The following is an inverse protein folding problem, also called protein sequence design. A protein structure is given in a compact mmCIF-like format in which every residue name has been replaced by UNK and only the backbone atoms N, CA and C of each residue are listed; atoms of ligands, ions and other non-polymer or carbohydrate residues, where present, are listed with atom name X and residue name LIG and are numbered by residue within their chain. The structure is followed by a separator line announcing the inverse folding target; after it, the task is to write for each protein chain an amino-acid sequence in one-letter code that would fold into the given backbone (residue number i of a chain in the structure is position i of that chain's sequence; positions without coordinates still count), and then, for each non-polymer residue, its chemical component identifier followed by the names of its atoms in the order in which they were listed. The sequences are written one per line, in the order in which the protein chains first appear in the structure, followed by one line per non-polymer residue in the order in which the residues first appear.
data_IF_857893895576
#
_entry.id   IF_857893895576
#
_cell.length_a   1.000
_cell.length_b   1.000
_cell.length_c   1.000
_cell.angle_alpha   90.00
_cell.angle_beta   90.00
_cell.angle_gamma   90.00
#
_symmetry.space_group_name_H-M   'P 1'
#
loop_
_entity.id
_entity.type
_entity.pdbx_description
1 polymer ?
#
# COMPACT_ATOMS: atom_id res chain seq x y z
N UNK A 1 -2.97 -43.85 -22.26
CA UNK A 1 -2.08 -42.81 -22.35
C UNK A 1 -1.71 -42.09 -22.70
N UNK A 2 -2.42 -40.76 -21.30
CA UNK A 2 -2.84 -39.24 -22.22
C UNK A 2 -2.37 -37.82 -20.87
N UNK A 3 -2.50 -38.40 -19.73
CA UNK A 3 -2.61 -37.38 -18.76
C UNK A 3 -1.09 -37.04 -18.33
N UNK A 4 -0.03 -37.87 -17.75
CA UNK A 4 1.15 -37.74 -17.44
C UNK A 4 2.74 -37.26 -18.34
N UNK A 5 1.98 -37.15 -19.68
CA UNK A 5 2.39 -36.70 -21.02
C UNK A 5 2.92 -35.02 -21.19
N UNK A 6 0.98 -34.59 -20.66
CA UNK A 6 1.00 -33.35 -20.35
C UNK A 6 1.11 -32.32 -19.23
N UNK A 7 1.08 -32.92 -17.83
CA UNK A 7 1.62 -32.64 -16.52
C UNK A 7 3.29 -32.53 -16.97
N UNK A 8 4.13 -33.22 -17.90
CA UNK A 8 5.41 -33.02 -17.79
C UNK A 8 6.13 -31.97 -18.51
N UNK A 9 5.19 -31.57 -19.97
CA UNK A 9 5.16 -30.18 -20.82
C UNK A 9 5.11 -29.01 -20.15
N UNK A 10 3.90 -28.69 -19.08
CA UNK A 10 3.41 -27.64 -18.60
C UNK A 10 4.38 -27.46 -17.46
N UNK A 11 4.87 -28.46 -16.59
CA UNK A 11 6.03 -28.41 -15.52
C UNK A 11 7.42 -27.86 -16.11
N UNK A 12 7.81 -28.43 -17.49
CA UNK A 12 9.07 -27.70 -18.30
C UNK A 12 8.75 -26.25 -18.34
N UNK A 13 7.61 -25.87 -19.01
CA UNK A 13 7.28 -24.56 -19.66
C UNK A 13 7.61 -23.56 -18.49
N UNK A 14 6.79 -23.75 -17.52
CA UNK A 14 6.89 -22.83 -16.05
C UNK A 14 8.03 -22.79 -15.91
N UNK A 15 8.88 -23.68 -15.60
CA UNK A 15 10.47 -23.46 -15.28
C UNK A 15 11.34 -22.75 -16.08
N UNK A 16 10.92 -23.17 -17.43
CA UNK A 16 11.34 -21.79 -17.88
C UNK A 16 11.04 -20.40 -18.15
N UNK A 17 9.93 -19.78 -17.47
CA UNK A 17 9.87 -18.59 -17.85
C UNK A 17 10.20 -18.25 -16.03
N UNK A 18 10.10 -18.68 -15.58
CA UNK A 18 10.62 -18.69 -14.23
C UNK A 18 12.05 -18.21 -13.91
N UNK A 19 13.03 -18.76 -14.29
CA UNK A 19 14.30 -19.09 -14.96
C UNK A 19 14.53 -17.43 -15.76
N UNK A 20 13.74 -16.88 -16.82
CA UNK A 20 14.26 -15.94 -17.45
C UNK A 20 13.95 -14.74 -16.65
N UNK A 21 12.53 -14.31 -15.92
CA UNK A 21 12.39 -13.54 -15.10
C UNK A 21 13.78 -13.55 -13.98
N UNK A 22 13.99 -14.23 -13.24
CA UNK A 22 14.71 -14.03 -12.01
C UNK A 22 15.82 -13.99 -12.57
N UNK A 23 16.33 -14.01 -13.95
CA UNK A 23 17.52 -13.82 -14.50
C UNK A 23 17.82 -12.24 -15.23
N UNK A 24 16.71 -11.45 -15.53
CA UNK A 24 16.34 -10.33 -16.07
C UNK A 24 16.20 -9.35 -14.58
N UNK A 25 15.53 -10.05 -13.47
CA UNK A 25 15.72 -9.19 -12.77
C UNK A 25 17.20 -8.78 -11.80
N UNK A 26 17.60 -9.69 -12.15
CA UNK A 26 19.38 -9.87 -11.48
C UNK A 26 20.47 -8.84 -12.06
N UNK A 27 19.82 -9.40 -13.48
CA UNK A 27 20.96 -8.06 -14.63
C UNK A 27 20.20 -6.62 -14.35
N UNK A 28 18.83 -6.13 -14.14
CA UNK A 28 18.43 -5.08 -13.85
C UNK A 28 19.16 -4.27 -12.11
N UNK A 29 18.85 -5.51 -11.39
CA UNK A 29 19.79 -5.48 -9.59
C UNK A 29 21.02 -4.76 -9.90
N UNK A 30 22.07 -5.62 -10.65
CA UNK A 30 23.18 -5.35 -10.87
C UNK A 30 23.09 -3.86 -11.21
N UNK A 31 23.06 -3.65 -12.46
CA UNK A 31 23.35 -2.33 -13.12
C UNK A 31 22.70 -1.35 -12.73
N UNK A 32 21.49 -1.49 -11.89
CA UNK A 32 21.09 -0.46 -10.87
C UNK A 32 21.87 -0.41 -9.74
N UNK A 33 22.75 -1.21 -9.10
CA UNK A 33 23.75 -1.07 -8.20
C UNK A 33 24.79 -0.44 -8.64
N UNK A 34 25.72 -0.92 -9.83
CA UNK A 34 26.85 -0.33 -10.31
C UNK A 34 26.31 0.92 -10.89
N UNK A 35 25.33 1.43 -11.04
CA UNK A 35 24.92 2.63 -11.35
C UNK A 35 25.02 3.33 -9.95
N UNK A 36 24.35 2.74 -9.05
CA UNK A 36 24.22 3.45 -7.86
C UNK A 36 26.09 3.86 -7.11
N UNK A 37 26.65 3.05 -7.24
CA UNK A 37 28.01 3.20 -7.02
C UNK A 37 28.96 3.48 -7.97
N UNK A 38 28.26 4.18 -9.09
CA UNK A 38 29.44 5.02 -10.14
C UNK A 38 28.64 6.20 -9.85
N UNK A 39 27.69 6.52 -9.30
CA UNK A 39 27.49 8.03 -8.67
C UNK A 39 28.59 9.05 -7.62
N UNK A 40 28.97 10.11 -8.42
CA UNK A 40 29.34 11.14 -7.79
C UNK A 40 29.03 10.99 -6.33
N UNK A 41 29.27 11.39 -4.82
CA UNK A 41 29.36 11.70 -3.79
C UNK A 41 28.02 12.67 -3.72
N UNK A 42 28.04 13.85 -4.43
CA UNK A 42 27.44 15.36 -4.53
C UNK A 42 25.81 14.67 -5.15
N UNK A 43 26.32 13.95 -6.35
CA UNK A 43 25.08 12.86 -6.84
C UNK A 43 23.95 12.28 -5.43
N UNK A 44 25.15 11.51 -4.70
CA UNK A 44 24.33 10.57 -3.67
C UNK A 44 23.34 11.52 -2.00
N UNK A 45 23.82 12.90 -1.93
CA UNK A 45 24.44 13.52 -1.45
C UNK A 45 22.60 14.63 -1.66
N UNK A 46 23.38 14.59 -3.37
CA UNK A 46 21.98 15.42 -3.94
C UNK A 46 20.48 14.87 -3.60
N UNK A 47 20.94 13.48 -4.15
CA UNK A 47 19.82 12.72 -4.11
C UNK A 47 18.72 12.19 -2.32
N UNK A 48 20.34 12.36 -1.46
CA UNK A 48 19.83 12.41 -0.02
C UNK A 48 18.86 13.58 0.44
N UNK A 49 19.83 15.17 -0.07
CA UNK A 49 18.44 15.95 -0.07
C UNK A 49 17.51 16.40 -0.34
N UNK A 50 17.16 15.82 -1.97
CA UNK A 50 16.22 15.63 -2.81
C UNK A 50 15.02 14.87 -1.85
N UNK A 51 15.77 13.48 -1.31
CA UNK A 51 14.92 13.00 -0.67
C UNK A 51 14.00 13.36 0.74
N UNK A 52 14.71 14.36 1.48
CA UNK A 52 14.50 15.02 2.32
C UNK A 52 13.32 16.29 2.23
N UNK A 53 13.92 17.03 1.20
CA UNK A 53 13.29 18.27 0.27
C UNK A 53 12.38 17.54 -1.06
N UNK A 54 11.45 16.91 -0.66
CA UNK A 54 10.18 16.47 -1.55
C UNK A 54 9.55 17.98 -1.15
N UNK A 55 9.37 18.59 -2.35
CA UNK A 55 8.90 19.59 -2.89
C UNK A 55 7.70 19.17 -1.84
N UNK A 56 7.01 20.17 -0.67
CA UNK A 56 5.69 19.64 0.05
C UNK A 56 4.65 19.87 -1.12
N UNK A 57 3.96 18.98 -1.27
CA UNK A 57 2.38 19.57 -2.06
C UNK A 57 2.19 20.95 -1.14
N UNK A 58 1.45 21.88 -1.84
CA UNK A 58 0.63 22.75 -1.88
C UNK A 58 -0.30 22.65 -0.75
N UNK A 59 -0.65 23.05 0.03
CA UNK A 59 -1.37 22.78 1.36
C UNK A 59 -3.17 22.62 0.87
N UNK A 60 -3.56 23.35 -0.13
CA UNK A 60 -5.07 22.83 -1.20
C UNK A 60 -4.52 21.79 -2.21
N UNK A 61 -3.15 21.18 -2.58
CA UNK A 61 -3.57 20.06 -3.03
C UNK A 61 -3.55 19.28 -2.50
N UNK A 62 -2.92 19.31 -0.96
CA UNK A 62 -2.95 18.07 0.14
C UNK A 62 -4.61 18.14 0.76
N UNK A 63 -4.94 19.05 0.64
CA UNK A 63 -6.87 19.17 0.81
C UNK A 63 -7.51 18.56 0.38
N UNK A 64 -7.11 18.98 -0.98
CA UNK A 64 -7.67 18.30 -1.68
C UNK A 64 -7.73 16.77 -2.19
N UNK A 65 -6.41 16.11 -2.03
CA UNK A 65 -5.96 14.80 -2.32
C UNK A 65 -6.34 14.34 -0.91
N UNK A 66 -7.03 14.62 0.05
CA UNK A 66 -7.15 14.22 1.47
C UNK A 66 -8.27 13.85 1.66
N UNK A 67 -9.55 15.39 1.02
CA UNK A 67 -10.58 14.60 0.72
C UNK A 67 -11.45 13.89 -0.10
N UNK A 68 -10.30 13.91 -1.43
CA UNK A 68 -11.01 12.58 -2.41
C UNK A 68 -10.37 11.10 -1.71
N UNK A 69 -9.21 10.98 -1.01
CA UNK A 69 -8.38 10.27 -0.44
C UNK A 69 -9.46 9.34 0.90
N UNK A 70 -10.20 10.87 1.60
CA UNK A 70 -11.20 9.93 2.89
C UNK A 70 -12.42 9.17 1.94
N UNK A 71 -12.59 9.73 1.10
CA UNK A 71 -14.10 9.17 -0.11
C UNK A 71 -13.83 8.19 -0.05
N UNK A 72 -12.38 7.57 -0.65
CA UNK A 72 -12.11 6.53 -1.28
C UNK A 72 -12.01 5.22 -0.23
N UNK A 73 -11.60 5.65 0.95
CA UNK A 73 -10.92 4.97 1.66
C UNK A 73 -12.59 4.76 2.57
N UNK A 74 -13.23 5.56 2.83
CA UNK A 74 -14.91 5.51 3.19
C UNK A 74 -15.35 4.24 2.67
N UNK A 75 -15.56 4.19 1.28
CA UNK A 75 -16.21 3.45 0.01
C UNK A 75 -14.75 1.93 0.34
N UNK A 76 -14.04 1.97 0.97
CA UNK A 76 -12.64 0.74 1.13
C UNK A 76 -13.55 0.18 2.88
N UNK A 77 -13.46 1.04 3.40
CA UNK A 77 -14.31 0.19 4.67
C UNK A 77 -15.55 -0.68 4.66
N UNK A 78 -16.27 0.13 4.10
CA UNK A 78 -17.47 -0.10 3.50
C UNK A 78 -17.94 -1.42 2.70
N UNK A 79 -17.36 -1.49 1.66
CA UNK A 79 -16.29 -2.93 1.60
C UNK A 79 -16.20 -4.03 2.24
N UNK A 80 -15.05 -3.65 3.19
CA UNK A 80 -14.88 -4.36 4.25
C UNK A 80 -16.04 -5.04 5.11
N UNK A 81 -16.55 -4.06 4.98
CA UNK A 81 -17.55 -4.45 6.33
C UNK A 81 -18.71 -5.22 5.61
N UNK A 82 -19.02 -5.41 4.33
CA UNK A 82 -20.41 -5.54 3.45
C UNK A 82 -19.78 -7.24 3.68
N UNK A 83 -18.25 -7.73 3.23
CA UNK A 83 -17.86 -8.77 2.74
C UNK A 83 -17.68 -9.49 4.42
N UNK A 84 -17.46 -8.74 5.10
CA UNK A 84 -17.67 -9.57 6.61
C UNK A 84 -18.64 -9.63 7.33
N UNK A 85 -19.36 -9.07 6.85
CA UNK A 85 -20.95 -9.41 7.29
C UNK A 85 -21.63 -10.38 6.55
N UNK A 86 -21.36 -10.35 5.42
CA UNK A 86 -21.67 -11.53 4.57
C UNK A 86 -20.84 -12.80 4.80
N UNK A 87 -19.42 -12.88 4.83
CA UNK A 87 -18.56 -13.86 5.33
C UNK A 87 -18.05 -14.53 4.10
N UNK A 88 -17.93 -13.47 2.90
CA UNK A 88 -17.62 -13.65 1.97
C UNK A 88 -17.42 -12.06 0.88
N UNK A 89 -15.87 -12.40 0.34
CA UNK A 89 -15.55 -11.21 -0.51
C UNK A 89 -15.70 -11.21 -1.85
N UNK A 90 -16.25 -12.71 -2.23
CA UNK A 90 -16.26 -12.69 -4.02
C UNK A 90 -16.97 -11.91 -4.67
N UNK A 91 -18.08 -11.05 -3.75
CA UNK A 91 -19.32 -10.54 -4.57
C UNK A 91 -18.60 -8.94 -4.97
N UNK A 92 -17.99 -8.46 -3.93
CA UNK A 92 -16.82 -6.79 -3.49
C UNK A 92 -16.36 -6.97 -4.51
N UNK A 93 -15.25 -8.18 -4.50
CA UNK A 93 -13.49 -8.21 -5.25
C UNK A 93 -13.35 -7.13 -6.36
N UNK A 94 -14.46 -7.35 -7.44
CA UNK A 94 -14.45 -6.08 -8.63
C UNK A 94 -14.29 -4.65 -7.69
N UNK A 95 -15.06 -4.04 -6.93
CA UNK A 95 -15.27 -2.89 -6.02
C UNK A 95 -13.53 -2.71 -5.30
N UNK A 96 -13.37 -3.63 -4.39
CA UNK A 96 -12.23 -3.60 -4.20
C UNK A 96 -11.34 -3.30 -4.71
N UNK A 97 -11.03 -4.33 -5.55
CA UNK A 97 -9.52 -4.01 -6.85
C UNK A 97 -9.48 -2.60 -7.53
N UNK A 98 -10.93 -2.00 -7.68
CA UNK A 98 -10.82 -0.77 -7.94
C UNK A 98 -10.49 0.24 -7.37
N UNK A 99 -11.19 0.35 -6.28
CA UNK A 99 -10.67 1.07 -4.51
C UNK A 99 -9.27 1.17 -4.23
N UNK A 100 -8.95 -0.28 -4.07
CA UNK A 100 -7.14 -0.69 -3.57
C UNK A 100 -6.75 0.27 -4.42
N UNK A 101 -6.29 -0.20 -5.80
CA UNK A 101 -5.46 0.51 -6.99
C UNK A 101 -5.29 1.99 -6.86
N UNK A 102 -6.47 2.68 -6.84
CA UNK A 102 -6.13 4.08 -6.58
C UNK A 102 -6.16 3.96 -5.07
N UNK A 103 -6.38 3.67 -4.12
CA UNK A 103 -5.57 4.07 -2.68
C UNK A 103 -3.44 3.91 -2.83
N UNK A 104 -3.29 2.62 -3.18
CA UNK A 104 -2.17 2.06 -3.22
C UNK A 104 -1.48 3.53 -3.99
N UNK A 105 -1.99 4.05 -4.83
CA UNK A 105 -1.31 4.69 -5.79
C UNK A 105 -1.59 6.42 -5.06
N UNK A 106 -2.49 6.69 -4.87
CA UNK A 106 -2.32 7.78 -3.84
C UNK A 106 -1.89 8.13 -2.28
N UNK A 107 -1.36 6.63 -1.50
CA UNK A 107 -1.48 6.52 -0.42
C UNK A 107 0.15 6.95 0.10
N UNK A 108 1.13 6.74 -0.91
CA UNK A 108 2.55 7.60 -1.19
C UNK A 108 2.76 9.11 -0.62
N UNK A 109 2.31 9.39 -1.39
CA UNK A 109 1.39 11.04 -1.21
C UNK A 109 1.35 11.54 -0.27
N UNK A 110 0.63 11.24 0.80
CA UNK A 110 -0.33 11.58 2.07
C UNK A 110 0.35 10.93 3.35
N UNK A 111 1.18 9.53 3.09
CA UNK A 111 2.05 8.82 3.90
C UNK A 111 3.02 9.87 4.92
N UNK A 112 3.94 10.93 4.22
CA UNK A 112 4.68 11.37 4.76
C UNK A 112 3.81 12.75 5.78
N UNK A 113 2.57 13.00 5.26
CA UNK A 113 1.69 13.84 6.24
C UNK A 113 0.93 12.89 7.30
N UNK A 114 0.83 12.41 6.75
CA UNK A 114 -0.25 11.35 7.82
C UNK A 114 0.64 10.76 9.06
N UNK A 115 1.88 10.17 8.63
CA UNK A 115 2.70 9.06 9.69
C UNK A 115 3.04 10.29 11.32
N UNK A 116 2.74 11.38 11.50
CA UNK A 116 2.70 11.87 12.65
C UNK A 116 1.60 11.63 13.45
N UNK A 117 0.30 11.43 12.62
CA UNK A 117 -0.90 11.63 12.91
C UNK A 117 -1.77 9.52 12.96
N UNK A 118 -1.04 8.93 12.80
CA UNK A 118 -0.94 7.51 12.85
C UNK A 118 -0.59 7.21 14.06
N UNK A 119 -1.94 6.61 14.97
CA UNK A 119 -1.45 5.41 15.78
C UNK A 119 -0.98 4.29 15.66
N UNK A 120 0.08 3.63 15.97
CA UNK A 120 1.06 2.49 15.64
C UNK A 120 1.04 1.49 16.24
N UNK A 121 0.41 0.35 15.48
CA UNK A 121 0.08 -0.76 16.34
C UNK A 121 0.85 -2.05 15.70
N UNK A 122 1.38 -3.07 16.73
CA UNK A 122 2.17 -4.16 16.01
C UNK A 122 1.54 -4.84 15.58
N UNK A 123 0.26 -5.15 15.78
CA UNK A 123 -0.57 -5.76 14.89
C UNK A 123 -0.66 -5.19 13.50
N UNK A 124 -0.38 -4.72 12.71
CA UNK A 124 -0.50 -4.11 11.83
C UNK A 124 0.67 -4.01 11.10
N UNK A 125 2.01 -4.02 11.34
CA UNK A 125 2.92 -4.51 11.03
C UNK A 125 3.22 -6.07 10.98
N UNK A 126 2.82 -6.58 11.80
CA UNK A 126 2.63 -8.45 11.37
C UNK A 126 1.39 -8.43 10.36
N UNK A 127 0.58 -8.40 10.22
CA UNK A 127 -0.21 -8.50 9.34
C UNK A 127 0.27 -8.01 7.79
N UNK A 128 1.28 -7.01 7.83
CA UNK A 128 1.64 -6.62 6.25
C UNK A 128 3.21 -7.40 6.41
N UNK A 129 3.70 -8.16 7.00
CA UNK A 129 4.96 -9.35 7.27
C UNK A 129 4.43 -10.47 6.39
N UNK A 130 3.35 -10.81 7.26
CA UNK A 130 2.29 -12.24 6.52
C UNK A 130 1.83 -11.84 5.14
N UNK A 131 0.92 -10.68 5.17
CA UNK A 131 0.54 -10.70 3.42
C UNK A 131 0.98 -10.13 2.48
N UNK A 132 2.33 -9.48 3.01
CA UNK A 132 3.63 -8.38 1.40
C UNK A 132 4.70 -8.78 2.02
N UNK A 133 4.98 -10.08 3.13
CA UNK A 133 6.87 -9.97 3.55
C UNK A 133 7.05 -8.35 3.84
N UNK A 134 6.48 -7.38 4.14
CA UNK A 134 6.94 -5.91 4.58
C UNK A 134 6.32 -5.63 6.02
N UNK A 135 6.75 -4.96 6.67
CA UNK A 135 5.80 -4.07 7.96
C UNK A 135 5.03 -2.86 7.15
N UNK A 136 3.88 -3.24 7.49
CA UNK A 136 3.27 -1.75 7.66
C UNK A 136 2.32 -1.33 8.47
N UNK A 137 1.81 -0.12 8.16
CA UNK A 137 1.29 0.94 9.65
C UNK A 137 -0.40 0.22 8.98
N UNK A 138 -1.36 1.05 9.65
CA UNK A 138 -2.56 0.43 9.54
C UNK A 138 -3.61 1.04 8.60
N UNK A 139 -3.06 2.17 7.92
CA UNK A 139 -3.57 2.17 6.56
C UNK A 139 -3.39 0.72 5.78
N UNK A 140 -2.03 1.31 5.40
CA UNK A 140 -1.68 0.21 4.06
C UNK A 140 -1.84 -1.06 4.55
N UNK A 141 -2.19 -1.82 5.66
CA UNK A 141 -2.89 -3.20 6.34
C UNK A 141 -4.10 -3.00 5.40
N UNK A 142 -4.95 -2.23 5.54
CA UNK A 142 -6.55 -2.21 4.68
C UNK A 142 -6.14 -2.74 3.33
N UNK A 143 -5.45 -2.26 2.84
CA UNK A 143 -5.58 -2.65 1.66
C UNK A 143 -3.86 -3.28 0.39
N UNK A 144 -3.30 -4.02 1.78
CA UNK A 144 -2.01 -4.82 1.23
C UNK A 144 -2.03 -5.74 0.43
N UNK A 145 -3.16 -6.24 0.87
CA UNK A 145 -4.21 -7.83 0.54
C UNK A 145 -4.24 -7.53 -0.90
N UNK A 146 -4.12 -8.78 -1.59
CA UNK A 146 -4.87 -8.77 -3.45
C UNK A 146 -6.12 -8.74 -3.26
N UNK A 147 -6.58 -9.50 -2.33
CA UNK A 147 -8.06 -10.27 -2.36
C UNK A 147 -9.05 -9.59 -0.94
N UNK A 148 -10.19 -9.21 -0.97
CA UNK A 148 -10.71 -8.62 0.15
C UNK A 148 -11.02 -10.47 1.09
N UNK A 149 -11.23 -11.72 0.59
CA UNK A 149 -11.14 -12.85 1.12
C UNK A 149 -9.54 -12.71 2.32
N UNK A 150 -8.57 -12.80 1.47
CA UNK A 150 -7.14 -12.48 2.31
C UNK A 150 -7.53 -11.15 3.92
N UNK A 151 -8.10 -10.39 3.44
CA UNK A 151 -8.47 -9.16 4.44
C UNK A 151 -9.24 -9.72 5.48
N UNK A 152 -10.48 -10.32 5.64
CA UNK A 152 -11.26 -10.62 5.98
C UNK A 152 -10.64 -12.22 7.11
N UNK A 153 -10.17 -13.21 6.45
CA UNK A 153 -9.41 -14.56 6.73
C UNK A 153 -8.51 -14.09 7.70
N UNK A 154 -7.53 -13.50 7.50
CA UNK A 154 -6.24 -12.97 8.27
C UNK A 154 -6.32 -12.29 9.23
N UNK A 155 -7.90 -11.15 9.35
CA UNK A 155 -8.29 -10.41 10.25
C UNK A 155 -7.58 -10.93 11.81
N UNK A 156 -8.15 -11.50 12.16
CA UNK A 156 -7.70 -12.23 13.71
C UNK A 156 -8.61 -11.02 14.97
N UNK A 157 -9.44 -10.20 14.61
CA UNK A 157 -10.14 -9.55 15.29
C UNK A 157 -9.65 -7.84 15.20
N UNK A 158 -8.95 -7.88 14.10
CA UNK A 158 -8.23 -6.56 14.20
C UNK A 158 -8.41 -5.20 13.48
N UNK A 159 -9.82 -5.82 12.44
CA UNK A 159 -10.02 -5.17 11.43
C UNK A 159 -10.70 -3.74 11.52
N UNK A 160 -11.57 -3.58 12.98
CA UNK A 160 -12.22 -2.70 13.51
C UNK A 160 -11.34 -1.56 13.99
N UNK A 161 -10.60 -1.79 15.04
CA UNK A 161 -9.27 -1.40 15.33
C UNK A 161 -8.40 -0.85 13.84
N UNK A 162 -8.17 -1.27 13.23
CA UNK A 162 -7.34 -0.91 12.29
C UNK A 162 -8.71 0.25 11.64
N UNK A 163 -9.12 0.04 10.96
CA UNK A 163 -10.06 0.99 10.43
C UNK A 163 -10.07 2.21 11.40
N UNK A 164 -10.58 1.94 12.19
CA UNK A 164 -10.60 3.22 13.55
C UNK A 164 -9.36 3.83 13.12
N UNK A 165 -8.07 3.21 13.36
CA UNK A 165 -6.77 3.89 13.94
C UNK A 165 -6.70 5.04 12.38
N UNK A 166 -6.71 4.14 11.14
CA UNK A 166 -7.17 4.63 10.03
C UNK A 166 -7.63 5.55 9.73
N UNK A 167 -8.84 5.60 10.31
CA UNK A 167 -9.63 6.88 10.32
C UNK A 167 -9.68 8.46 11.25
N UNK A 168 -9.36 8.00 12.13
CA UNK A 168 -8.79 8.83 13.02
C UNK A 168 -7.58 9.57 13.05
N UNK A 169 -6.61 9.03 11.56
CA UNK A 169 -5.19 9.84 11.37
C UNK A 169 -5.62 10.67 10.31
N UNK A 170 -6.51 10.42 9.33
CA UNK A 170 -7.78 11.14 8.77
C UNK A 170 -8.01 12.46 9.23
N UNK A 171 -8.84 12.26 10.00
CA UNK A 171 -9.78 13.39 10.80
C UNK A 171 -8.44 14.42 11.45
N UNK A 172 -7.72 13.60 12.61
CA UNK A 172 -6.54 14.38 12.48
C UNK A 172 -5.76 15.53 11.81
N UNK A 173 -5.23 14.85 10.69
CA UNK A 173 -4.49 15.20 9.94
C UNK A 173 -5.30 16.59 8.92
N UNK A 174 -6.54 16.35 8.55
CA UNK A 174 -7.82 17.21 8.38
C UNK A 174 -7.95 18.70 9.52
N UNK A 175 -7.78 18.30 10.46
CA UNK A 175 -7.85 19.00 11.75
C UNK A 175 -6.58 20.02 11.58
N UNK A 176 -5.99 18.83 11.24
CA UNK A 176 -4.12 19.73 11.36
C UNK A 176 -4.17 20.97 9.90
N UNK A 177 -4.73 20.59 9.16
CA UNK A 177 -5.09 21.22 8.02
C UNK A 177 -5.81 22.69 8.26
N UNK A 178 -7.07 22.41 8.78
CA UNK A 178 -7.78 23.44 9.44
C UNK A 178 -7.25 24.73 10.27
N UNK A 179 -6.69 23.68 11.08
CA UNK A 179 -6.59 24.60 12.84
C UNK A 179 -5.15 25.34 12.86
N UNK A 180 -4.15 24.55 11.77
CA UNK A 180 -2.63 24.69 12.55
C UNK A 180 -2.26 25.45 11.30
N UNK A 181 -2.57 25.00 10.30
CA UNK A 181 -1.80 25.42 8.91
C UNK A 181 -2.52 27.06 7.89
N UNK A 182 -3.62 26.94 7.97
CA UNK A 182 -4.81 27.92 7.75
C UNK A 182 -5.70 28.07 8.43
N UNK A 183 -5.22 29.03 9.89
CA UNK A 183 -6.15 29.68 10.85
C UNK A 183 -6.97 30.27 10.47
N UNK A 184 -8.29 30.40 9.82
CA UNK A 184 -8.53 31.25 8.87
C UNK A 184 -8.66 32.61 9.67
N UNK A 185 -8.27 33.94 8.86
CA UNK A 185 -8.10 35.54 9.87
C UNK A 185 -9.67 35.98 9.15
#
# INVERSE_FOLDING_TARGET
MGMIVWARTLAQGIRKGVLQVQAIGRVYWTRAHTVWQSLPETAREQIRHWRGAGVAFPIEEQRALLAEYYERFERLAELICDAAFAGEGAPFQQEYAQVRRWLLRAYPHLKPYLTAHLNCDPSDAEFGKRTAGKATDAMEALFVAETLDEVIRYDQGDLIGRLERARSALYRYGDYLREVIAPSG
#
